data_IF_226206260861
#
_entry.id   IF_226206260861
#
_cell.length_a   1.000
_cell.length_b   1.000
_cell.length_c   1.000
_cell.angle_alpha   90.00
_cell.angle_beta   90.00
_cell.angle_gamma   90.00
#
_symmetry.space_group_name_H-M   'P 1'
#
loop_
_entity.id
_entity.type
_entity.pdbx_description
1 polymer ?
#
# COMPACT_ATOMS: atom_id res chain seq x y z
N UNK A 1 -3.57 0.34 -17.07
CA UNK A 1 -2.63 0.55 -16.08
C UNK A 1 -1.00 0.78 -16.66
N UNK A 2 -0.98 -0.54 -17.22
CA UNK A 2 0.92 -0.36 -17.70
C UNK A 2 1.20 0.62 -18.82
N UNK A 3 0.23 1.18 -19.61
CA UNK A 3 0.99 2.73 -20.02
C UNK A 3 0.99 3.97 -19.39
N UNK A 4 -0.12 3.83 -18.63
CA UNK A 4 -0.44 5.13 -17.49
C UNK A 4 0.93 5.54 -16.52
N UNK A 5 0.94 4.07 -16.03
CA UNK A 5 2.40 4.13 -15.39
C UNK A 5 3.81 4.27 -16.03
N UNK A 6 4.07 4.04 -17.31
CA UNK A 6 5.16 4.01 -18.27
C UNK A 6 5.19 5.37 -18.34
N UNK A 7 4.37 6.47 -19.11
CA UNK A 7 4.10 7.49 -18.76
C UNK A 7 4.85 8.17 -17.91
N UNK A 8 3.64 8.16 -16.38
CA UNK A 8 4.32 8.58 -15.26
C UNK A 8 6.29 8.09 -14.82
N UNK A 9 6.16 7.03 -14.66
CA UNK A 9 7.67 6.86 -14.61
C UNK A 9 8.82 7.36 -15.65
N UNK A 10 8.39 8.04 -17.00
CA UNK A 10 9.14 9.03 -17.91
C UNK A 10 8.81 10.40 -17.55
N UNK A 11 8.01 10.72 -17.13
CA UNK A 11 8.06 12.17 -16.21
C UNK A 11 9.17 11.84 -15.43
N UNK A 12 8.47 11.15 -14.30
CA UNK A 12 9.52 11.09 -12.97
C UNK A 12 10.39 10.04 -12.82
N UNK A 13 11.41 10.08 -13.69
CA UNK A 13 12.07 8.71 -13.96
C UNK A 13 13.23 8.34 -12.37
N UNK A 14 13.00 9.08 -11.39
CA UNK A 14 13.88 9.33 -10.07
C UNK A 14 12.78 8.35 -9.29
N UNK A 15 11.29 8.68 -9.51
CA UNK A 15 10.38 7.57 -8.76
C UNK A 15 10.45 6.32 -9.56
N UNK A 16 9.72 5.39 -8.52
CA UNK A 16 9.64 3.72 -9.32
C UNK A 16 8.09 3.87 -8.55
N UNK A 17 7.62 2.32 -9.67
CA UNK A 17 6.05 2.14 -8.82
C UNK A 17 5.96 0.93 -8.13
N UNK A 18 5.52 0.27 -6.77
CA UNK A 18 5.29 -1.23 -6.70
C UNK A 18 3.92 -1.71 -7.05
N UNK A 19 3.85 -2.42 -7.83
CA UNK A 19 2.44 -3.08 -7.80
C UNK A 19 2.32 -4.40 -7.26
N UNK A 20 1.48 -4.30 -6.68
CA UNK A 20 1.36 -5.07 -5.83
C UNK A 20 -0.22 -5.88 -6.30
N UNK A 21 0.48 -7.65 -6.47
CA UNK A 21 -0.80 -8.03 -7.52
C UNK A 21 -1.47 -9.22 -6.60
N UNK A 22 -2.45 -9.49 -6.93
CA UNK A 22 -3.44 -11.17 -6.22
C UNK A 22 -4.37 -11.59 -7.48
N UNK A 23 -4.57 -13.17 -7.44
CA UNK A 23 -5.64 -13.64 -8.07
C UNK A 23 -6.78 -13.78 -7.28
N UNK A 24 -7.91 -12.74 -7.57
CA UNK A 24 -9.35 -12.27 -7.31
C UNK A 24 -10.00 -13.49 -7.55
N UNK A 25 -9.85 -14.49 -9.02
CA UNK A 25 -10.77 -15.26 -9.33
C UNK A 25 -9.70 -16.32 -9.90
N UNK A 26 -10.38 -17.85 -9.63
CA UNK A 26 -9.53 -18.93 -10.41
C UNK A 26 -9.64 -18.81 -11.88
N UNK A 27 -8.67 -18.78 -12.38
CA UNK A 27 -8.43 -19.15 -14.22
C UNK A 27 -9.73 -20.22 -14.49
N UNK A 28 -10.61 -19.68 -16.18
CA UNK A 28 -11.09 -20.06 -16.46
C UNK A 28 -10.91 -21.92 -16.86
N UNK A 29 -11.26 -22.47 -17.04
CA UNK A 29 -10.59 -24.03 -17.27
C UNK A 29 -9.69 -24.28 -18.52
N UNK A 30 -10.01 -23.40 -19.50
CA UNK A 30 -9.60 -23.44 -20.73
C UNK A 30 -7.97 -22.32 -20.62
N UNK A 31 -7.76 -21.91 -19.82
CA UNK A 31 -6.56 -21.10 -19.27
C UNK A 31 -5.52 -22.04 -19.05
N UNK A 32 -4.48 -22.39 -19.86
CA UNK A 32 -3.57 -23.25 -20.16
C UNK A 32 -2.20 -22.52 -19.50
N UNK A 33 -2.36 -21.37 -19.61
CA UNK A 33 -1.35 -19.93 -18.96
C UNK A 33 -0.93 -20.02 -17.19
N UNK A 34 0.35 -20.33 -17.23
CA UNK A 34 -0.10 -20.05 -15.60
C UNK A 34 0.35 -18.33 -15.52
N UNK A 35 0.64 -17.63 -14.49
CA UNK A 35 0.37 -16.43 -14.16
C UNK A 35 1.63 -16.26 -14.28
N UNK A 36 2.72 -16.60 -13.70
CA UNK A 36 4.20 -16.27 -14.20
C UNK A 36 4.39 -16.18 -15.86
N UNK A 37 3.84 -17.10 -16.93
CA UNK A 37 3.83 -16.83 -17.81
C UNK A 37 3.32 -15.80 -18.74
N UNK A 38 2.13 -15.65 -18.29
CA UNK A 38 1.53 -13.86 -18.54
C UNK A 38 2.22 -13.42 -17.90
N UNK A 39 3.41 -12.84 -16.91
CA UNK A 39 4.21 -11.55 -16.59
C UNK A 39 5.22 -11.33 -17.37
N UNK A 40 5.73 -13.07 -17.46
CA UNK A 40 6.78 -12.76 -18.72
C UNK A 40 6.10 -12.47 -19.77
N UNK A 41 5.05 -12.53 -20.42
CA UNK A 41 4.74 -12.16 -22.04
C UNK A 41 4.71 -10.80 -21.65
N UNK A 42 3.85 -9.69 -21.00
CA UNK A 42 3.67 -9.05 -20.53
C UNK A 42 5.46 -8.26 -20.46
N UNK A 43 6.71 -8.60 -19.70
CA UNK A 43 7.49 -8.30 -19.54
C UNK A 43 8.46 -8.27 -21.36
N UNK A 44 8.12 -8.67 -22.34
CA UNK A 44 9.01 -9.00 -23.16
C UNK A 44 8.23 -7.89 -23.94
N UNK A 45 7.23 -7.25 -23.82
CA UNK A 45 6.79 -5.83 -24.49
C UNK A 45 7.38 -4.50 -24.04
N UNK A 46 7.34 -3.78 -24.57
CA UNK A 46 8.05 -2.25 -25.26
C UNK A 46 7.59 -1.70 -23.97
N UNK A 47 5.98 -1.75 -23.46
CA UNK A 47 5.57 -1.17 -22.18
C UNK A 47 5.79 -2.17 -20.53
N UNK A 48 6.32 -3.29 -20.95
CA UNK A 48 6.45 -3.94 -19.93
C UNK A 48 7.90 -3.94 -19.46
N UNK A 49 9.00 -3.01 -20.59
CA UNK A 49 10.46 -3.47 -20.00
C UNK A 49 10.75 -3.14 -18.65
N UNK A 50 10.42 -2.34 -18.26
CA UNK A 50 10.70 -1.66 -16.91
C UNK A 50 10.27 -2.65 -15.59
N UNK A 51 9.34 -3.96 -15.67
CA UNK A 51 8.86 -4.52 -14.78
C UNK A 51 9.85 -5.60 -14.23
N UNK A 52 10.59 -5.14 -12.77
CA UNK A 52 11.15 -6.13 -12.59
C UNK A 52 11.00 -7.19 -11.05
N UNK A 53 10.72 -8.26 -11.53
CA UNK A 53 10.15 -9.33 -10.61
C UNK A 53 11.33 -9.89 -9.25
N UNK A 54 12.34 -9.42 -9.42
CA UNK A 54 13.42 -10.37 -8.70
C UNK A 54 14.35 -9.54 -7.92
N UNK A 55 13.49 -8.32 -7.53
CA UNK A 55 13.77 -7.57 -6.28
C UNK A 55 14.18 -8.21 -5.11
N UNK A 56 14.15 -7.26 -3.57
CA UNK A 56 14.91 -7.76 -2.22
C UNK A 56 14.67 -6.40 -1.37
N UNK A 57 14.17 -6.35 -0.11
CA UNK A 57 14.53 -5.65 0.94
C UNK A 57 15.67 -5.14 0.67
N UNK A 58 16.95 -5.88 0.07
CA UNK A 58 18.20 -5.15 0.27
C UNK A 58 18.43 -4.33 -0.56
N UNK A 59 17.41 -4.48 -1.88
CA UNK A 59 18.17 -3.35 -2.67
C UNK A 59 17.94 -1.89 -2.02
N UNK A 60 18.59 -0.76 -2.76
CA UNK A 60 18.71 0.52 -2.74
C UNK A 60 17.45 1.15 -3.67
N UNK A 61 17.19 2.31 -3.44
CA UNK A 61 15.99 2.66 -3.83
C UNK A 61 16.93 3.17 -5.57
N UNK A 62 17.92 3.79 -5.59
CA UNK A 62 18.43 3.63 -6.71
C UNK A 62 18.93 2.52 -7.69
N UNK A 63 18.66 1.39 -7.25
CA UNK A 63 18.72 0.60 -8.45
C UNK A 63 17.09 0.20 -9.00
N UNK A 64 15.97 0.99 -8.34
CA UNK A 64 14.60 0.96 -8.89
C UNK A 64 14.57 1.82 -9.52
N UNK A 65 15.18 3.06 -9.98
CA UNK A 65 14.62 4.41 -10.03
C UNK A 65 13.98 3.69 -11.34
N UNK A 66 12.65 4.53 -12.18
CA UNK A 66 12.22 4.08 -13.25
C UNK A 66 11.62 3.27 -13.55
N UNK A 67 11.78 2.25 -12.62
CA UNK A 67 11.45 0.36 -12.35
C UNK A 67 9.96 0.64 -12.19
N UNK A 68 9.42 -0.87 -12.43
CA UNK A 68 7.97 -1.51 -11.77
C UNK A 68 8.66 -2.35 -11.00
N UNK A 69 8.39 -2.34 -9.87
CA UNK A 69 8.36 -3.32 -8.96
C UNK A 69 7.07 -4.48 -9.01
N UNK A 70 7.29 -5.61 -9.27
CA UNK A 70 6.23 -6.63 -9.03
C UNK A 70 6.32 -7.44 -7.72
N UNK A 71 5.09 -7.32 -6.91
CA UNK A 71 5.05 -7.88 -5.40
C UNK A 71 3.73 -9.05 -5.24
N UNK A 72 4.06 -9.78 -5.02
CA UNK A 72 2.52 -10.29 -4.97
C UNK A 72 1.85 -10.41 -2.93
N UNK A 73 0.73 -10.69 -3.14
CA UNK A 73 0.08 -10.93 -1.97
C UNK A 73 -0.71 -12.26 -1.68
N UNK A 74 -0.48 -13.07 -2.56
CA UNK A 74 -0.37 -14.45 -2.34
C UNK A 74 0.04 -15.30 -3.10
N UNK A 75 0.26 -16.09 -2.96
CA UNK A 75 1.06 -17.72 -3.75
C UNK A 75 0.55 -17.66 -5.37
N UNK A 76 -0.11 -17.27 -5.88
CA UNK A 76 -0.75 -17.12 -7.41
C UNK A 76 0.62 -16.61 -8.14
N UNK A 77 1.17 -15.74 -7.73
CA UNK A 77 2.35 -15.61 -8.61
C UNK A 77 3.71 -15.26 -8.07
N UNK A 78 3.99 -16.60 -7.00
CA UNK A 78 4.90 -17.61 -6.50
C UNK A 78 6.22 -17.29 -7.64
N UNK A 79 7.43 -17.16 -7.63
CA UNK A 79 8.37 -17.14 -8.12
C UNK A 79 8.71 -16.52 -9.65
N UNK A 80 7.69 -15.75 -9.34
CA UNK A 80 7.76 -14.15 -10.69
C UNK A 80 7.27 -13.05 -10.09
N UNK A 81 7.24 -12.58 -8.58
CA UNK A 81 7.35 -11.55 -8.02
C UNK A 81 8.33 -11.71 -7.10
N UNK A 82 8.23 -10.81 -5.95
CA UNK A 82 8.57 -10.55 -4.50
C UNK A 82 7.48 -11.07 -3.96
N UNK A 83 7.56 -12.09 -2.94
CA UNK A 83 6.18 -12.62 -2.18
C UNK A 83 6.34 -11.56 -0.60
N UNK A 84 5.36 -10.52 -0.72
CA UNK A 84 4.73 -10.01 0.56
C UNK A 84 4.46 -10.68 1.55
N UNK A 85 3.79 -12.57 1.23
CA UNK A 85 3.59 -12.92 2.50
C UNK A 85 4.55 -13.44 3.14
N UNK A 86 5.35 -13.85 2.33
CA UNK A 86 6.82 -14.44 3.27
C UNK A 86 7.81 -13.63 3.55
N UNK A 87 7.82 -12.44 3.35
CA UNK A 87 8.85 -10.86 3.10
C UNK A 87 8.05 -10.15 4.64
N UNK A 88 6.54 -9.93 4.73
CA UNK A 88 6.29 -8.86 5.25
C UNK A 88 5.34 -9.05 6.03
N UNK A 89 5.43 -8.80 7.46
CA UNK A 89 3.94 -9.01 8.04
C UNK A 89 2.87 -7.72 7.68
N UNK A 90 1.78 -8.77 7.50
CA UNK A 90 0.81 -7.98 7.44
C UNK A 90 -0.53 -7.88 7.72
N UNK A 91 -1.35 -6.77 7.79
CA UNK A 91 -2.55 -6.07 8.75
C UNK A 91 -3.40 -6.51 7.66
N UNK A 92 -4.41 -7.37 7.63
CA UNK A 92 -5.41 -7.89 6.60
C UNK A 92 -6.69 -8.13 7.66
N UNK A 93 -6.83 -8.23 8.67
CA UNK A 93 -7.89 -8.07 9.47
C UNK A 93 -9.52 -7.72 9.20
N UNK A 94 -10.29 -8.60 9.09
CA UNK A 94 -11.98 -8.22 8.90
C UNK A 94 -12.34 -8.33 10.55
N UNK A 95 -13.16 -7.11 10.51
CA UNK A 95 -13.50 -6.75 12.02
C UNK A 95 -13.84 -7.78 12.70
N UNK A 96 -13.63 -8.30 13.65
CA UNK A 96 -14.32 -9.09 15.30
C UNK A 96 -15.24 -7.96 16.10
N UNK A 97 -16.19 -8.33 16.13
CA UNK A 97 -17.08 -7.73 16.89
C UNK A 97 -16.57 -7.20 18.39
N UNK A 98 -15.96 -6.48 18.43
CA UNK A 98 -15.38 -5.67 20.08
C UNK A 98 -15.69 -4.53 20.15
N UNK A 99 -16.08 -3.90 19.56
CA UNK A 99 -16.34 -2.09 19.71
C UNK A 99 -17.81 -1.64 19.40
N UNK A 100 -18.10 -0.49 19.28
CA UNK A 100 -19.60 0.35 19.42
C UNK A 100 -19.42 0.30 17.99
N UNK A 101 -18.41 0.38 17.00
CA UNK A 101 -18.86 0.62 15.66
C UNK A 101 -17.34 0.05 14.77
N UNK A 102 -17.90 -0.37 13.49
CA UNK A 102 -16.81 -1.57 13.01
C UNK A 102 -15.66 -0.40 12.67
N UNK A 103 -15.76 1.06 12.71
CA UNK A 103 -14.72 1.72 12.44
C UNK A 103 -13.87 2.14 13.23
N UNK A 104 -14.18 2.15 14.57
CA UNK A 104 -13.12 2.24 16.02
C UNK A 104 -12.68 1.00 15.83
N UNK A 105 -13.27 -0.47 15.78
CA UNK A 105 -12.48 -2.03 15.94
C UNK A 105 -11.37 -1.74 14.59
N UNK A 106 -11.80 -1.52 13.53
CA UNK A 106 -10.51 -1.54 12.45
C UNK A 106 -9.89 -0.46 12.68
N UNK A 107 -10.27 0.93 13.25
CA UNK A 107 -8.88 1.70 13.80
C UNK A 107 -7.79 1.25 14.49
N UNK A 108 -8.33 0.65 15.62
CA UNK A 108 -7.83 -0.12 16.86
C UNK A 108 -7.01 -1.64 16.05
N UNK A 109 -7.31 -2.27 15.46
CA UNK A 109 -6.17 -3.07 14.51
C UNK A 109 -5.45 -2.41 13.85
N UNK A 110 -5.55 -1.25 13.05
CA UNK A 110 -4.51 -0.32 12.04
C UNK A 110 -3.85 0.15 13.31
N UNK A 111 -3.99 0.62 14.35
CA UNK A 111 -3.44 1.46 15.27
C UNK A 111 -2.23 0.50 15.62
N UNK A 112 -2.69 -0.61 16.10
CA UNK A 112 -1.67 -2.08 16.93
C UNK A 112 -1.19 -2.26 15.96
N UNK A 113 -1.27 -1.96 14.63
CA UNK A 113 -0.35 -2.54 13.53
C UNK A 113 1.00 -1.53 13.24
N UNK A 114 0.32 -0.56 13.50
CA UNK A 114 1.24 0.49 13.24
C UNK A 114 2.28 0.92 14.13
N UNK A 115 1.77 0.57 15.54
CA UNK A 115 2.87 0.77 16.65
C UNK A 115 3.63 -0.65 16.93
N UNK A 116 3.49 -1.56 16.78
CA UNK A 116 4.49 -2.59 16.51
C UNK A 116 5.64 -2.63 15.62
N UNK A 117 5.52 -1.74 14.55
CA UNK A 117 5.72 -1.17 13.22
C UNK A 117 7.16 -0.07 14.11
N UNK A 118 6.50 0.30 14.96
CA UNK A 118 7.82 1.22 15.88
C UNK A 118 8.23 0.68 16.71
N UNK A 119 8.04 -0.15 17.68
CA UNK A 119 8.44 -0.89 18.87
C UNK A 119 9.41 -2.04 18.47
N UNK A 120 9.55 -2.29 17.25
CA UNK A 120 10.52 -3.62 16.67
C UNK A 120 11.13 -3.76 15.87
N UNK A 121 12.78 -3.14 16.16
CA UNK A 121 13.54 -2.88 15.31
C UNK A 121 14.13 -4.07 13.79
N UNK A 122 13.70 -5.75 14.13
CA UNK A 122 14.37 -6.68 13.56
C UNK A 122 13.12 -6.96 12.30
N UNK A 123 12.39 -6.42 11.91
CA UNK A 123 11.48 -6.57 10.54
C UNK A 123 11.63 -5.33 9.81
N UNK A 124 12.06 -5.99 8.42
CA UNK A 124 12.01 -4.43 7.60
C UNK A 124 11.08 -4.62 6.24
N UNK A 125 10.09 -5.00 6.26
CA UNK A 125 8.54 -4.78 5.93
C UNK A 125 7.49 -5.22 6.51
N UNK A 126 6.30 -4.14 6.19
CA UNK A 126 4.74 -3.96 6.52
C UNK A 126 3.87 -3.70 5.55
N UNK A 127 3.20 -4.39 6.01
CA UNK A 127 1.81 -4.01 4.84
C UNK A 127 0.61 -3.57 5.49
N UNK A 128 -0.43 -2.39 5.77
CA UNK A 128 -1.34 -2.48 6.17
C UNK A 128 -2.31 -1.60 5.84
N UNK A 129 -3.57 -2.53 5.84
CA UNK A 129 -4.72 -2.29 5.11
C UNK A 129 -5.92 -1.65 5.79
N UNK A 130 -5.28 -0.22 5.23
CA UNK A 130 -6.60 0.69 6.35
C UNK A 130 -8.14 -0.18 5.67
N UNK A 131 -8.32 -0.31 4.60
CA UNK A 131 -9.97 -1.10 4.08
C UNK A 131 -10.34 -2.18 5.16
N UNK A 132 -11.09 -2.22 5.46
CA UNK A 132 -12.23 -3.16 5.57
C UNK A 132 -12.15 -4.31 4.39
N UNK A 133 -12.06 -5.42 4.33
CA UNK A 133 -12.22 -6.65 3.47
C UNK A 133 -13.88 -6.87 2.57
N UNK A 134 -14.82 -6.94 3.76
CA UNK A 134 -15.50 -7.16 3.60
C UNK A 134 -16.86 -5.90 3.16
N UNK A 135 -16.81 -4.99 2.89
CA UNK A 135 -17.50 -3.48 2.94
C UNK A 135 -18.38 -3.24 1.99
N UNK A 136 -19.11 -2.84 1.86
CA UNK A 136 -20.18 -2.09 0.84
C UNK A 136 -20.00 -0.66 0.95
N UNK A 137 -19.90 -0.30 2.22
CA UNK A 137 -19.22 1.30 2.84
C UNK A 137 -18.46 1.95 2.55
N UNK A 138 -17.13 1.49 1.91
CA UNK A 138 -15.94 1.53 1.72
C UNK A 138 -15.49 3.10 1.77
N UNK A 139 -16.51 3.90 0.78
CA UNK A 139 -16.42 5.45 0.69
C UNK A 139 -16.56 5.94 2.35
N UNK A 140 -17.49 5.77 2.83
CA UNK A 140 -17.67 6.40 4.60
C UNK A 140 -16.68 6.04 5.10
N UNK A 141 -16.69 5.04 5.48
CA UNK A 141 -15.00 4.75 6.37
C UNK A 141 -14.09 5.38 5.87
N UNK A 142 -13.50 5.13 4.98
CA UNK A 142 -12.57 6.11 4.51
C UNK A 142 -12.32 7.62 4.38
N UNK A 143 -13.40 8.00 3.82
CA UNK A 143 -13.51 10.04 3.78
C UNK A 143 -14.18 10.37 4.07
N UNK A 144 -15.73 9.28 4.64
CA UNK A 144 -16.56 10.93 5.07
C UNK A 144 -16.71 10.19 6.59
N UNK A 145 -16.30 9.40 7.58
CA UNK A 145 -16.64 8.62 8.59
C UNK A 145 -18.07 8.66 8.88
N UNK A 146 -18.67 8.38 10.21
CA UNK A 146 -20.10 8.15 10.41
C UNK A 146 -20.29 8.66 11.96
N UNK A 147 -21.37 9.14 11.74
CA UNK A 147 -22.58 9.13 13.22
C UNK A 147 -22.25 8.58 14.04
N UNK A 148 -21.91 8.62 15.36
CA UNK A 148 -21.77 6.73 16.49
C UNK A 148 -23.37 6.79 17.13
N UNK A 149 -23.65 5.95 17.66
CA UNK A 149 -24.86 5.69 18.35
C UNK A 149 -24.46 6.18 19.84
N UNK A 150 -23.48 6.38 20.40
CA UNK A 150 -22.72 6.43 21.43
C UNK A 150 -22.52 7.72 22.39
N UNK A 151 -22.54 8.46 21.59
CA UNK A 151 -22.14 10.14 21.80
C UNK A 151 -22.99 11.28 20.87
N UNK A 152 -23.85 10.90 19.76
CA UNK A 152 -23.75 11.54 18.62
C UNK A 152 -22.40 12.63 17.64
N UNK A 153 -21.58 12.16 18.13
CA UNK A 153 -20.49 12.66 17.29
C UNK A 153 -20.04 11.85 16.37
N UNK A 154 -19.27 12.43 15.38
CA UNK A 154 -18.84 11.93 13.84
C UNK A 154 -17.36 11.41 14.22
N UNK A 155 -17.62 10.30 13.97
CA UNK A 155 -16.06 9.35 14.12
C UNK A 155 -15.13 9.95 12.73
N UNK A 156 -14.13 10.07 12.73
CA UNK A 156 -12.92 10.53 11.78
C UNK A 156 -13.16 9.13 11.01
N UNK A 157 -13.12 9.69 9.51
CA UNK A 157 -12.34 8.65 8.47
C UNK A 157 -11.09 7.88 8.86
N UNK A 158 -11.14 6.49 8.34
CA UNK A 158 -9.79 6.03 8.64
C UNK A 158 -8.84 6.72 7.89
N UNK A 159 -8.53 7.14 6.51
CA UNK A 159 -7.76 8.41 6.10
C UNK A 159 -7.05 9.50 6.90
N UNK A 160 -8.48 9.95 7.15
CA UNK A 160 -7.75 11.25 8.29
C UNK A 160 -7.11 10.92 9.77
N UNK A 161 -7.69 9.55 10.14
CA UNK A 161 -6.94 9.12 11.34
C UNK A 161 -5.64 8.53 11.31
N UNK A 162 -5.63 8.00 9.87
CA UNK A 162 -3.86 7.59 9.41
C UNK A 162 -3.40 8.93 9.09
N UNK A 163 -3.99 9.61 8.51
CA UNK A 163 -2.09 11.17 8.23
C UNK A 163 -2.51 11.88 9.51
N UNK A 164 -2.54 11.80 10.78
CA UNK A 164 -2.93 12.23 11.57
C UNK A 164 -1.75 11.87 12.63
N UNK A 165 -2.00 9.98 12.41
CA UNK A 165 -1.17 8.80 13.56
C UNK A 165 0.41 8.64 12.85
N UNK A 166 0.56 8.77 10.86
CA UNK A 166 1.53 8.34 10.74
C UNK A 166 2.67 8.76 11.19
N UNK A 167 3.70 7.74 11.32
CA UNK A 167 4.88 8.38 11.51
C UNK A 167 5.83 7.43 10.64
N UNK A 168 7.20 7.38 10.89
CA UNK A 168 8.27 6.62 10.03
C UNK A 168 9.11 5.84 10.68
N UNK A 169 9.33 4.45 10.50
CA UNK A 169 9.95 3.85 11.66
C UNK A 169 11.81 3.97 11.14
N UNK A 170 11.94 4.43 9.79
CA UNK A 170 13.16 4.87 8.79
C UNK A 170 14.07 3.59 8.81
N UNK A 171 13.46 2.11 9.53
CA UNK A 171 14.45 1.10 9.15
C UNK A 171 14.01 -0.11 8.81
N UNK A 172 12.60 0.30 7.81
CA UNK A 172 11.43 -0.65 7.12
C UNK A 172 10.81 0.10 6.14
N UNK A 173 10.43 -0.91 5.11
CA UNK A 173 9.60 -0.65 4.23
C UNK A 173 7.73 -0.84 4.56
N UNK A 174 7.73 0.70 5.00
CA UNK A 174 5.69 0.52 5.31
C UNK A 174 4.97 1.15 4.08
N UNK A 175 3.89 -0.04 3.83
CA UNK A 175 3.12 0.83 2.64
C UNK A 175 1.89 0.38 3.29
N UNK A 176 0.89 1.57 3.26
CA UNK A 176 -0.14 2.09 3.73
C UNK A 176 -1.16 1.58 2.40
N UNK A 177 -2.32 0.84 2.62
CA UNK A 177 -3.35 0.64 1.44
C UNK A 177 -4.13 0.70 2.12
N UNK A 178 -4.68 2.17 1.18
CA UNK A 178 -6.06 2.52 1.65
C UNK A 178 -6.73 2.99 0.49
N UNK A 179 -8.30 3.00 0.72
CA UNK A 179 -9.92 2.92 -0.45
C UNK A 179 -9.76 4.77 -0.26
N UNK A 180 -9.86 5.33 -1.29
CA UNK A 180 -10.39 6.86 -1.69
C UNK A 180 -8.93 7.75 -1.33
N UNK A 181 -7.59 7.15 -1.30
CA UNK A 181 -7.06 8.14 -0.88
C UNK A 181 -6.61 9.44 -1.10
N UNK A 182 -6.91 10.00 0.38
CA UNK A 182 -6.73 11.82 0.94
C UNK A 182 -5.02 12.34 0.35
N UNK A 183 -5.27 13.40 -0.32
CA UNK A 183 -4.14 14.62 -0.28
C UNK A 183 -3.38 14.22 1.38
N UNK A 184 -3.59 14.50 2.61
CA UNK A 184 -3.76 14.76 3.50
C UNK A 184 -2.70 13.40 4.08
N UNK A 185 -3.17 12.13 3.52
CA UNK A 185 -2.56 10.86 4.14
C UNK A 185 -1.28 10.96 3.26
N UNK A 186 -1.47 10.96 1.63
CA UNK A 186 -0.03 11.17 0.95
C UNK A 186 0.80 12.01 1.61
N UNK A 187 0.43 13.34 1.98
CA UNK A 187 1.51 14.58 2.43
C UNK A 187 2.01 13.85 3.89
N UNK A 188 1.37 13.44 4.69
CA UNK A 188 1.65 13.12 5.73
C UNK A 188 3.00 11.40 5.73
N UNK A 189 2.35 10.69 5.01
CA UNK A 189 3.39 9.57 4.52
C UNK A 189 4.58 9.79 4.23
N UNK A 190 4.47 11.04 2.44
CA UNK A 190 5.95 12.22 2.57
C UNK A 190 6.39 12.95 3.27
N UNK A 191 6.24 13.74 4.11
CA UNK A 191 6.55 14.21 4.79
C UNK A 191 7.13 13.55 6.12
N UNK A 192 6.84 12.50 6.76
CA UNK A 192 7.64 12.04 7.57
C UNK A 192 9.11 11.52 7.63
N UNK A 193 8.98 10.66 5.88
CA UNK A 193 9.81 9.99 5.38
C UNK A 193 10.68 11.17 5.37
N UNK A 194 10.70 12.37 4.85
CA UNK A 194 11.86 13.23 4.36
C UNK A 194 12.31 14.46 5.49
N UNK A 195 11.14 14.69 7.19
CA UNK A 195 11.71 15.71 8.12
C UNK A 195 13.51 16.30 7.50
N UNK A 196 13.03 17.83 6.92
CA UNK A 196 13.99 18.24 6.94
C UNK A 196 14.88 18.47 5.40
N UNK A 197 14.13 17.81 4.62
CA UNK A 197 15.25 17.92 3.04
C UNK A 197 14.23 19.62 2.63
N UNK A 198 14.99 19.20 1.63
CA UNK A 198 14.73 20.76 0.65
C UNK A 198 13.75 20.50 -0.68
N UNK A 199 13.21 18.80 -0.60
CA UNK A 199 12.07 18.89 -1.53
C UNK A 199 10.63 19.41 -1.28
N UNK A 200 10.41 19.25 0.57
CA UNK A 200 9.56 20.20 0.78
C UNK A 200 9.29 21.17 1.12
N UNK A 201 10.04 21.88 0.79
CA UNK A 201 10.23 23.68 0.38
C UNK A 201 9.35 24.26 -0.98
N UNK A 202 9.43 23.41 -1.68
CA UNK A 202 8.82 23.54 -3.14
C UNK A 202 7.38 23.26 -3.16
N UNK A 203 6.53 22.80 -2.80
CA UNK A 203 5.02 21.98 -2.25
C UNK A 203 4.31 22.62 -1.57
N UNK A 204 5.12 24.03 -0.80
CA UNK A 204 3.59 24.62 0.28
C UNK A 204 3.85 26.34 -0.56
N UNK A 205 4.61 26.41 -1.58
CA UNK A 205 5.04 27.70 -2.14
C UNK A 205 4.02 27.82 -3.74
N UNK A 206 3.77 27.10 -3.35
CA UNK A 206 2.76 26.44 -4.94
C UNK A 206 1.13 26.13 -4.53
N UNK A 207 0.66 26.35 -3.04
CA UNK A 207 -1.26 26.20 -2.72
C UNK A 207 -1.46 27.56 -2.19
#
# INVERSE_FOLDING_TARGET
FLGQVNSFLTANPREFVMVLMREEWTPAKDVTKSNCEVVQYYRNLVVGRRIVTNWSLEDTIGQHRGKILLAGLDSAFSKCDFDVTDNCQVQRTSISSSSTSDLEDKWIDVQRFHDRIYQRNTESCFVNFLANFKDINTRKSAVQGFRTKKNDECEAPLNVRMASYFSTPHHALVIVMADYVTQDLIDSVLSTNFKGSSFYTNYTDNS
#
